data_IF_791164998401
#
_entry.id   IF_791164998401
#
_cell.length_a   1.000
_cell.length_b   1.000
_cell.length_c   1.000
_cell.angle_alpha   90.00
_cell.angle_beta   90.00
_cell.angle_gamma   90.00
#
_symmetry.space_group_name_H-M   'P 1'
#
loop_
_entity.id
_entity.type
_entity.pdbx_description
1 polymer ?
#
# COMPACT_ATOMS: atom_id res chain seq x y z
N UNK A 1 2.62 23.41 -12.08
CA UNK A 1 3.63 25.26 -11.57
C UNK A 1 4.95 25.53 -12.73
N UNK A 2 5.33 24.61 -12.89
CA UNK A 2 7.20 24.87 -13.68
C UNK A 2 6.04 24.71 -15.59
N UNK A 3 4.92 24.57 -15.59
CA UNK A 3 4.58 24.82 -17.17
C UNK A 3 3.92 26.14 -16.98
N UNK A 4 3.03 26.48 -16.01
CA UNK A 4 2.38 27.85 -16.11
C UNK A 4 2.84 28.61 -14.56
N UNK A 5 4.78 29.22 -14.99
CA UNK A 5 5.22 29.73 -13.77
C UNK A 5 4.30 31.26 -13.20
N UNK A 6 3.61 31.83 -13.99
CA UNK A 6 2.70 32.81 -14.74
C UNK A 6 1.56 32.75 -13.33
N UNK A 7 1.31 31.61 -13.08
CA UNK A 7 0.23 31.24 -12.50
C UNK A 7 0.86 30.80 -11.05
N UNK A 8 1.77 30.78 -10.70
CA UNK A 8 2.06 29.79 -9.71
C UNK A 8 1.77 30.85 -8.13
N UNK A 9 1.41 32.21 -8.49
CA UNK A 9 1.05 32.59 -6.96
C UNK A 9 -0.62 32.01 -6.56
N UNK A 10 -1.14 31.65 -7.72
CA UNK A 10 -3.12 31.23 -7.20
C UNK A 10 -2.84 30.35 -7.57
N UNK A 11 -2.06 29.17 -7.42
CA UNK A 11 -1.92 27.65 -7.21
C UNK A 11 -2.13 27.67 -5.93
N UNK A 12 -3.12 26.45 -5.29
CA UNK A 12 -2.26 25.70 -4.05
C UNK A 12 -2.71 24.11 -4.60
N UNK A 13 -1.72 23.29 -3.79
CA UNK A 13 -1.91 21.78 -4.33
C UNK A 13 -2.74 21.57 -2.73
N UNK A 14 -3.79 20.65 -2.85
CA UNK A 14 -4.37 20.22 -1.90
C UNK A 14 -4.38 18.64 -1.68
N UNK A 15 -4.13 17.74 -0.74
CA UNK A 15 -4.34 16.58 -0.92
C UNK A 15 -6.18 16.05 -0.67
N UNK A 16 -5.95 14.65 -0.83
CA UNK A 16 -7.11 14.14 -0.71
C UNK A 16 -7.33 14.26 1.18
N UNK A 17 -8.61 15.09 0.97
CA UNK A 17 -9.41 14.55 2.25
C UNK A 17 -9.83 13.28 3.01
N UNK A 18 -9.32 13.06 3.60
CA UNK A 18 -9.32 11.40 4.23
C UNK A 18 -9.84 11.74 5.60
N UNK A 19 -11.06 11.05 5.77
CA UNK A 19 -11.68 11.09 7.45
C UNK A 19 -11.23 9.77 7.95
N UNK A 20 -10.01 10.13 8.85
CA UNK A 20 -9.14 9.08 9.81
C UNK A 20 -10.41 8.47 10.85
N UNK A 21 -10.93 8.99 11.29
CA UNK A 21 -11.79 8.93 12.12
C UNK A 21 -12.38 7.72 12.04
N UNK A 22 -13.35 7.63 10.91
CA UNK A 22 -14.14 6.43 10.09
C UNK A 22 -13.17 5.25 9.78
N UNK A 23 -12.20 5.63 9.44
CA UNK A 23 -11.19 4.35 9.06
C UNK A 23 -10.66 3.79 10.29
N UNK A 24 -10.50 4.52 11.46
CA UNK A 24 -10.38 3.95 13.11
C UNK A 24 -11.55 3.44 13.30
N UNK A 25 -12.61 3.88 13.35
CA UNK A 25 -13.80 2.69 13.67
C UNK A 25 -14.13 2.10 12.48
N UNK A 26 -14.47 1.70 11.40
CA UNK A 26 -13.92 0.62 10.22
C UNK A 26 -13.09 -0.10 10.37
N UNK A 27 -11.87 -0.07 10.83
CA UNK A 27 -10.56 -1.10 10.92
C UNK A 27 -10.86 -1.44 12.65
N UNK A 28 -12.01 -1.68 13.56
CA UNK A 28 -12.17 -2.14 14.59
C UNK A 28 -13.14 -3.69 14.62
N UNK A 29 -14.28 -3.02 13.27
CA UNK A 29 -15.33 -3.56 12.67
C UNK A 29 -14.94 -5.42 12.52
N UNK A 30 -15.58 -6.39 12.63
CA UNK A 30 -15.25 -7.47 12.48
C UNK A 30 -15.37 -7.59 10.32
N UNK A 31 -14.09 -8.58 10.67
CA UNK A 31 -13.58 -8.36 9.00
C UNK A 31 -11.86 -9.17 9.13
N UNK A 32 -11.41 -9.00 7.71
CA UNK A 32 -10.51 -9.07 7.60
C UNK A 32 -9.55 -10.58 7.10
N UNK A 33 -8.69 -11.07 7.35
CA UNK A 33 -8.52 -12.57 7.12
C UNK A 33 -8.90 -13.47 8.11
N UNK A 34 -9.53 -14.39 7.18
CA UNK A 34 -10.34 -15.96 7.79
C UNK A 34 -10.02 -17.38 7.72
N UNK A 35 -8.87 -17.51 7.02
CA UNK A 35 -8.13 -18.30 6.67
C UNK A 35 -7.18 -19.02 7.81
N UNK A 36 -7.53 -18.69 8.89
CA UNK A 36 -6.40 -19.13 9.39
C UNK A 36 -5.12 -19.01 10.10
N UNK A 37 -4.39 -18.54 8.53
CA UNK A 37 -2.76 -18.26 8.55
C UNK A 37 -2.48 -17.54 9.38
N UNK A 38 -0.99 -17.93 10.28
CA UNK A 38 -0.31 -17.64 11.16
C UNK A 38 0.88 -16.99 10.90
N UNK A 39 1.65 -17.04 9.62
CA UNK A 39 2.21 -16.58 8.53
C UNK A 39 2.54 -15.05 7.99
N UNK A 40 3.22 -14.41 7.89
CA UNK A 40 3.21 -13.56 7.60
C UNK A 40 2.78 -12.96 6.28
N UNK A 41 1.44 -11.80 6.74
CA UNK A 41 0.12 -11.67 5.27
C UNK A 41 1.03 -10.13 4.96
N UNK A 42 1.20 -10.34 4.02
CA UNK A 42 1.10 -9.17 2.60
C UNK A 42 -0.13 -8.50 2.15
N UNK A 43 -0.22 -7.48 2.27
CA UNK A 43 -1.43 -6.89 1.51
C UNK A 43 -1.31 -5.71 0.35
N UNK A 44 -2.03 -6.12 -0.81
CA UNK A 44 -1.85 -4.93 -1.95
C UNK A 44 -3.63 -4.55 -1.72
N UNK A 45 -3.98 -3.36 -1.87
CA UNK A 45 -5.00 -3.23 -1.76
C UNK A 45 -5.19 -1.67 -3.38
N UNK A 46 -6.09 -2.08 -4.34
CA UNK A 46 -6.47 -1.12 -5.23
C UNK A 46 -6.94 -1.95 -6.74
N UNK A 47 -7.13 -1.72 -7.95
CA UNK A 47 -7.78 -2.12 -8.94
C UNK A 47 -6.69 -2.83 -9.52
N UNK A 48 -6.91 -4.15 -10.24
CA UNK A 48 -6.24 -5.09 -10.97
C UNK A 48 -6.39 -4.78 -12.32
N UNK A 49 -5.23 -3.09 -12.34
CA UNK A 49 -4.82 -2.66 -13.96
C UNK A 49 -3.73 -2.96 -13.89
N UNK A 50 -3.33 -3.01 -15.16
CA UNK A 50 -1.82 -2.74 -15.94
C UNK A 50 -0.41 -1.52 -15.03
N UNK A 51 -1.53 -0.90 -15.00
CA UNK A 51 -0.89 0.12 -13.85
C UNK A 51 -0.53 0.03 -12.46
N UNK A 52 -1.11 -1.33 -11.56
CA UNK A 52 -0.31 -1.41 -10.73
C UNK A 52 0.44 -2.98 -10.90
N UNK A 53 0.81 -3.06 -11.44
CA UNK A 53 2.16 -3.95 -12.17
C UNK A 53 1.98 -5.25 -11.22
N UNK A 54 0.48 -6.16 -10.70
CA UNK A 54 0.76 -7.06 -10.13
C UNK A 54 0.93 -8.01 -10.66
N UNK A 55 1.59 -8.80 -11.73
CA UNK A 55 1.80 -9.42 -12.38
C UNK A 55 3.70 -9.74 -11.25
N UNK A 56 4.23 -8.35 -11.73
CA UNK A 56 5.54 -8.33 -10.88
C UNK A 56 5.51 -8.98 -9.23
N UNK A 57 4.22 -8.50 -8.97
CA UNK A 57 3.98 -8.87 -7.32
C UNK A 57 3.44 -10.50 -7.20
N UNK A 58 3.37 -10.77 -8.29
CA UNK A 58 2.98 -13.00 -8.83
C UNK A 58 4.29 -13.28 -8.60
N UNK A 59 5.21 -12.65 -9.26
CA UNK A 59 6.66 -12.87 -9.56
C UNK A 59 7.70 -12.95 -8.43
N UNK A 60 7.22 -11.62 -7.51
CA UNK A 60 7.99 -11.58 -6.37
C UNK A 60 7.32 -12.91 -5.42
N UNK A 61 6.03 -12.65 -4.82
CA UNK A 61 5.88 -13.97 -3.86
C UNK A 61 6.77 -15.76 -4.69
N UNK A 62 6.62 -15.62 -5.95
CA UNK A 62 7.34 -17.36 -6.34
C UNK A 62 8.81 -16.99 -6.35
N UNK A 63 9.83 -16.16 -6.08
CA UNK A 63 11.23 -16.24 -5.69
C UNK A 63 10.90 -15.97 -4.18
N UNK A 64 10.07 -15.40 -3.16
CA UNK A 64 9.97 -15.46 -1.53
C UNK A 64 9.73 -16.89 -1.47
N UNK A 65 8.68 -17.78 -2.24
CA UNK A 65 8.71 -19.62 -1.73
C UNK A 65 9.37 -20.24 -2.31
N UNK A 66 10.29 -19.85 -3.33
CA UNK A 66 11.60 -20.57 -3.56
C UNK A 66 12.85 -20.31 -2.86
N UNK A 67 12.73 -18.95 -1.74
CA UNK A 67 13.72 -19.25 -0.87
C UNK A 67 13.15 -20.00 0.62
N UNK A 68 11.97 -20.48 0.36
CA UNK A 68 11.37 -20.50 1.53
C UNK A 68 11.17 -19.55 2.51
N UNK A 69 10.41 -18.77 2.52
CA UNK A 69 9.66 -17.21 3.01
C UNK A 69 8.62 -17.98 3.39
N UNK A 70 7.86 -18.03 4.04
CA UNK A 70 6.64 -18.23 4.89
C UNK A 70 5.57 -16.60 5.01
N UNK A 71 5.03 -16.89 3.91
CA UNK A 71 4.43 -15.61 3.12
C UNK A 71 2.73 -15.97 2.68
N UNK A 72 2.02 -15.21 3.21
CA UNK A 72 0.70 -15.09 1.78
C UNK A 72 0.00 -13.59 1.43
N UNK A 73 0.37 -13.79 0.39
CA UNK A 73 -0.06 -12.00 -0.30
C UNK A 73 -1.90 -12.40 -1.17
N UNK A 74 -2.28 -11.43 0.01
CA UNK A 74 -4.06 -11.08 -0.43
C UNK A 74 -4.08 -9.59 -1.15
N UNK A 75 -4.64 -9.68 -2.26
CA UNK A 75 -5.16 -8.90 -2.89
C UNK A 75 -6.45 -8.28 -3.12
N UNK A 76 -6.98 -7.05 -2.73
CA UNK A 76 -8.21 -6.57 -2.20
C UNK A 76 -8.83 -6.10 -3.32
N UNK A 77 -9.34 -5.58 -4.37
CA UNK A 77 -9.98 -5.14 -5.54
C UNK A 77 -10.18 -6.10 -6.33
N UNK A 78 -11.09 -5.38 -7.82
CA UNK A 78 -11.46 -5.95 -9.26
C UNK A 78 -10.85 -5.37 -10.34
N UNK A 79 -10.85 -5.81 -11.38
CA UNK A 79 -10.14 -5.23 -12.35
C UNK A 79 -9.94 -6.18 -13.73
N UNK A 80 -9.82 -6.13 -14.59
CA UNK A 80 -9.53 -6.33 -15.81
C UNK A 80 -8.14 -7.51 -16.34
N UNK A 81 -7.28 -7.09 -15.12
CA UNK A 81 -6.13 -7.94 -15.52
C UNK A 81 -6.21 -9.22 -14.21
N UNK A 82 -7.61 -9.43 -13.74
CA UNK A 82 -7.94 -10.76 -12.85
C UNK A 82 -7.55 -12.22 -13.23
N UNK A 83 -8.28 -12.23 -14.81
CA UNK A 83 -8.08 -13.21 -15.35
C UNK A 83 -6.70 -13.76 -15.89
N UNK A 84 -6.01 -12.67 -15.99
CA UNK A 84 -4.67 -12.51 -16.38
C UNK A 84 -3.69 -13.08 -15.22
N UNK A 85 -4.05 -12.60 -14.07
CA UNK A 85 -3.07 -12.44 -12.95
C UNK A 85 -3.61 -14.20 -12.44
N UNK A 86 -4.80 -14.76 -12.52
CA UNK A 86 -5.33 -16.24 -12.14
C UNK A 86 -4.78 -17.17 -12.82
N UNK A 87 -4.73 -17.09 -14.22
CA UNK A 87 -3.03 -17.96 -15.00
C UNK A 87 -2.07 -18.08 -14.31
N UNK A 88 -1.52 -16.63 -14.39
CA UNK A 88 -0.12 -16.46 -13.65
C UNK A 88 0.08 -17.62 -12.76
N UNK A 89 -0.74 -16.96 -11.49
CA UNK A 89 -0.82 -17.76 -10.22
C UNK A 89 -0.60 -18.93 -10.19
N UNK A 90 -1.44 -20.04 -11.30
CA UNK A 90 -1.60 -21.22 -11.59
C UNK A 90 -0.53 -21.88 -12.05
N UNK A 91 0.07 -21.12 -13.29
CA UNK A 91 1.61 -21.08 -13.69
C UNK A 91 2.26 -21.21 -12.88
N UNK A 92 2.25 -20.54 -12.09
CA UNK A 92 3.34 -20.30 -10.60
C UNK A 92 3.53 -21.48 -9.74
N UNK A 93 2.43 -21.74 -9.47
CA UNK A 93 1.61 -22.64 -8.21
C UNK A 93 1.69 -22.00 -6.74
N UNK A 94 1.05 -21.26 -7.35
CA UNK A 94 1.35 -20.06 -6.26
C UNK A 94 -0.83 -20.04 -5.24
N UNK A 95 -1.34 -21.16 -5.96
CA UNK A 95 -2.99 -20.52 -5.43
C UNK A 95 -3.05 -20.58 -3.95
N UNK A 96 -2.31 -21.01 -2.96
CA UNK A 96 -2.39 -20.80 -1.76
C UNK A 96 -1.77 -19.78 -0.97
N UNK A 97 -0.99 -18.74 -1.36
CA UNK A 97 0.51 -18.17 -1.76
C UNK A 97 0.25 -16.95 -1.91
N UNK A 98 -0.48 -16.81 -3.10
CA UNK A 98 -1.51 -15.23 -3.64
C UNK A 98 -2.79 -15.26 -4.23
N UNK A 99 -3.53 -14.63 -3.49
CA UNK A 99 -4.87 -14.78 -3.16
C UNK A 99 -5.35 -13.39 -3.82
N UNK A 100 -6.58 -13.37 -4.47
CA UNK A 100 -6.95 -12.54 -5.21
C UNK A 100 -8.60 -12.65 -4.70
N UNK A 101 -8.84 -11.80 -3.27
CA UNK A 101 -10.04 -12.04 -2.50
C UNK A 101 -11.15 -10.72 -3.26
N UNK A 102 -10.83 -10.41 -4.34
CA UNK A 102 -12.02 -9.32 -4.35
C UNK A 102 -12.25 -8.41 -4.06
N UNK A 103 -13.25 -7.12 -4.35
CA UNK A 103 -13.60 -6.06 -3.97
C UNK A 103 -14.09 -6.69 -2.27
N UNK A 104 -14.19 -5.07 -1.33
CA UNK A 104 -15.01 -5.28 -0.24
C UNK A 104 -15.36 -3.79 0.04
N UNK A 105 -16.28 -3.75 0.92
CA UNK A 105 -16.86 -2.15 1.33
C UNK A 105 -15.98 -1.86 2.41
N UNK A 106 -15.55 -2.55 3.61
CA UNK A 106 -14.69 -2.67 4.60
C UNK A 106 -13.20 -2.83 4.60
N UNK A 107 -12.30 -2.64 3.76
CA UNK A 107 -10.84 -3.02 3.65
C UNK A 107 -10.04 -3.01 5.19
N UNK A 108 -10.44 -2.03 5.92
CA UNK A 108 -9.50 -1.20 6.71
C UNK A 108 -9.58 -2.61 7.79
N UNK A 109 -9.94 -3.99 8.44
CA UNK A 109 -9.39 -4.55 9.13
C UNK A 109 -8.33 -5.75 8.37
N UNK A 110 -8.19 -5.95 7.39
CA UNK A 110 -7.23 -6.41 6.57
C UNK A 110 -6.09 -5.46 6.67
N UNK A 111 -6.20 -3.95 6.25
CA UNK A 111 -5.08 -3.37 6.41
C UNK A 111 -4.18 -3.37 7.71
N UNK A 112 -4.99 -3.32 9.41
CA UNK A 112 -4.73 -3.56 10.72
C UNK A 112 -4.32 -4.77 10.89
N UNK A 113 -4.52 -5.99 9.95
CA UNK A 113 -3.99 -7.34 10.33
C UNK A 113 -3.14 -7.61 9.51
N UNK A 114 -2.82 -6.85 8.47
CA UNK A 114 -1.51 -7.03 7.78
C UNK A 114 -0.18 -6.62 8.17
N UNK A 115 0.70 -7.69 8.09
CA UNK A 115 2.07 -7.51 8.50
C UNK A 115 3.07 -6.04 7.47
N UNK A 116 2.57 -6.25 5.95
CA UNK A 116 3.32 -5.96 4.74
C UNK A 116 2.72 -4.84 4.22
N UNK A 117 2.79 -3.79 3.85
CA UNK A 117 1.75 -3.77 2.89
C UNK A 117 2.11 -2.76 1.54
N UNK A 118 2.08 -3.79 0.23
CA UNK A 118 3.01 -4.34 -0.94
C UNK A 118 2.10 -3.11 -1.79
N UNK A 119 3.02 -2.02 -2.95
CA UNK A 119 2.44 -1.18 -3.73
C UNK A 119 3.54 -0.89 -4.88
N UNK A 120 3.15 -1.97 -5.71
CA UNK A 120 4.02 -1.97 -6.61
C UNK A 120 3.22 -1.25 -8.00
N UNK A 121 3.46 -0.44 -8.47
CA UNK A 121 3.12 0.53 -9.04
C UNK A 121 3.58 1.28 -10.45
N UNK A 122 3.50 1.22 -11.46
CA UNK A 122 4.38 2.02 -12.77
C UNK A 122 4.28 3.54 -12.57
N UNK A 123 2.68 3.98 -12.19
CA UNK A 123 2.45 5.19 -12.00
C UNK A 123 1.16 5.41 -11.06
N UNK A 124 1.90 6.32 -10.48
CA UNK A 124 1.02 6.40 -8.73
C UNK A 124 0.89 8.51 -8.81
N UNK A 125 -0.57 8.68 -8.43
CA UNK A 125 -0.50 10.14 -7.92
C UNK A 125 -0.28 9.91 -6.47
N UNK A 126 -1.07 10.69 -5.36
CA UNK A 126 -1.14 10.80 -4.15
C UNK A 126 -1.82 9.30 -3.86
N UNK A 127 -1.47 8.04 -3.68
CA UNK A 127 -2.50 7.15 -3.56
C UNK A 127 -2.65 7.05 -2.17
N UNK A 128 -4.45 7.30 -1.97
CA UNK A 128 -5.45 6.85 -0.87
C UNK A 128 -5.03 5.48 -0.01
N UNK A 129 -4.92 4.24 -0.71
CA UNK A 129 -4.30 3.05 -0.10
C UNK A 129 -3.18 3.16 0.24
N UNK A 130 -2.21 3.52 -0.17
CA UNK A 130 -0.81 3.82 0.43
C UNK A 130 -1.16 4.90 1.90
N UNK A 131 -1.94 5.59 2.07
CA UNK A 131 -2.38 6.55 3.45
C UNK A 131 -2.83 5.35 4.40
N UNK A 132 -3.68 4.91 3.85
CA UNK A 132 -5.07 3.94 4.71
C UNK A 132 -4.09 2.94 5.38
N UNK A 133 -2.81 2.43 4.79
CA UNK A 133 -1.81 1.25 5.36
C UNK A 133 -0.88 2.14 6.19
N UNK A 134 -0.67 3.17 5.88
CA UNK A 134 0.13 3.96 6.85
C UNK A 134 -0.28 4.23 8.07
N UNK A 135 -1.70 5.43 8.29
CA UNK A 135 -2.58 5.42 9.17
C UNK A 135 -2.92 4.17 9.93
N UNK A 136 -3.21 3.15 9.47
CA UNK A 136 -3.45 2.42 10.07
C UNK A 136 -2.17 1.49 10.98
N UNK A 137 -0.78 1.90 10.67
CA UNK A 137 0.66 1.44 10.95
C UNK A 137 0.86 0.08 10.78
N UNK A 138 0.79 0.05 8.99
CA UNK A 138 1.21 -1.17 8.28
C UNK A 138 2.55 -0.57 7.72
N UNK A 139 3.22 -1.55 7.91
CA UNK A 139 4.57 -0.56 6.93
C UNK A 139 4.56 -1.09 5.43
N UNK A 140 5.42 -0.10 5.20
CA UNK A 140 4.88 0.02 2.99
C UNK A 140 6.12 -0.80 2.74
N UNK A 141 6.00 -1.46 1.37
CA UNK A 141 7.10 -1.74 0.31
C UNK A 141 6.45 -1.23 -1.16
N UNK A 142 7.09 -0.04 -1.22
CA UNK A 142 6.66 1.03 -2.35
C UNK A 142 7.90 1.03 -3.86
N UNK A 143 7.23 0.63 -5.23
CA UNK A 143 7.80 1.18 -6.36
C UNK A 143 8.43 2.98 -6.19
N UNK A 144 9.77 2.25 -7.04
CA UNK A 144 10.00 3.95 -7.22
C UNK A 144 9.03 4.68 -8.22
N UNK A 145 7.79 5.66 -8.20
CA UNK A 145 7.13 6.28 -8.91
C UNK A 145 7.46 7.96 -7.54
N UNK A 146 6.58 8.82 -8.69
CA UNK A 146 6.97 9.99 -8.35
C UNK A 146 5.76 10.06 -7.14
N UNK A 147 4.26 9.67 -7.40
CA UNK A 147 3.23 9.82 -6.13
C UNK A 147 3.60 8.90 -4.83
N UNK A 148 4.52 7.93 -5.21
CA UNK A 148 4.99 7.06 -4.23
C UNK A 148 6.00 7.22 -3.11
N UNK A 149 6.87 8.33 -4.15
CA UNK A 149 8.35 9.08 -3.05
C UNK A 149 7.61 10.32 -2.49
N UNK A 150 6.63 10.95 -2.86
CA UNK A 150 6.02 11.91 -1.83
C UNK A 150 5.61 11.49 -0.39
N UNK A 151 4.88 9.97 -0.92
CA UNK A 151 4.08 9.84 1.04
C UNK A 151 5.24 8.64 1.28
N UNK A 152 6.62 7.80 1.00
CA UNK A 152 7.50 7.69 2.04
C UNK A 152 8.69 7.78 1.61
N UNK A 153 9.87 8.25 2.79
CA UNK A 153 10.61 8.05 3.36
C UNK A 153 11.60 6.86 3.25
N UNK A 154 12.30 6.73 2.74
CA UNK A 154 12.95 5.08 2.20
C UNK A 154 13.27 4.89 3.57
N UNK A 155 13.04 3.74 3.69
CA UNK A 155 14.19 3.26 5.23
C UNK A 155 13.00 4.00 6.55
N UNK A 156 12.65 4.89 6.70
CA UNK A 156 11.91 5.15 7.50
C UNK A 156 10.17 4.96 7.57
N UNK A 157 9.29 5.29 6.75
CA UNK A 157 7.89 4.64 6.72
C UNK A 157 7.71 3.14 6.51
N UNK A 158 8.59 3.13 5.28
CA UNK A 158 9.00 1.79 4.48
C UNK A 158 10.23 1.41 3.59
N UNK A 159 9.91 0.77 2.68
CA UNK A 159 11.14 0.63 1.48
C UNK A 159 10.79 0.69 0.57
N UNK A 160 11.51 1.57 -0.38
CA UNK A 160 11.19 1.81 -1.42
C UNK A 160 12.46 0.63 -2.56
N UNK A 161 11.90 0.40 -3.39
CA UNK A 161 11.83 -0.89 -4.67
C UNK A 161 12.48 -0.45 -5.88
N UNK A 162 13.05 -1.08 -6.84
CA UNK A 162 12.79 -1.37 -8.37
C UNK A 162 11.43 -1.47 -8.31
N UNK A 163 10.63 -1.72 -9.58
CA UNK A 163 9.48 -2.17 -10.54
C UNK A 163 10.25 -3.34 -11.08
N UNK A 164 10.74 -4.29 -10.08
CA UNK A 164 11.26 -5.62 -10.80
C UNK A 164 10.52 -6.60 -9.72
N UNK A 165 10.03 -7.77 -10.33
CA UNK A 165 9.80 -8.73 -8.86
C UNK A 165 11.15 -9.14 -8.23
N UNK A 166 12.46 -9.09 -8.62
CA UNK A 166 13.72 -9.70 -7.59
C UNK A 166 13.65 -8.23 -6.58
N UNK A 167 13.77 -7.40 -6.93
CA UNK A 167 13.83 -6.12 -5.84
C UNK A 167 12.34 -5.62 -5.27
N UNK A 168 11.43 -6.25 -5.98
CA UNK A 168 9.79 -5.94 -4.70
C UNK A 168 10.31 -7.37 -3.88
N UNK A 169 10.52 -8.81 -4.05
CA UNK A 169 10.81 -9.92 -3.40
C UNK A 169 12.12 -9.65 -2.33
N UNK A 170 13.20 -8.89 -2.51
CA UNK A 170 13.96 -9.00 -1.85
C UNK A 170 13.69 -7.59 -0.25
N UNK A 171 13.01 -6.37 -0.84
CA UNK A 171 12.32 -5.66 0.02
C UNK A 171 11.30 -6.20 1.03
N UNK A 172 10.39 -6.92 0.59
CA UNK A 172 9.70 -7.57 1.36
C UNK A 172 10.41 -8.70 2.27
N UNK A 173 11.28 -9.71 1.58
CA UNK A 173 12.00 -10.18 2.25
C UNK A 173 12.61 -9.45 3.49
N UNK A 174 13.49 -8.33 3.47
CA UNK A 174 13.94 -7.51 4.33
C UNK A 174 13.13 -7.10 5.28
N UNK A 175 12.11 -6.54 5.31
CA UNK A 175 10.79 -6.49 6.23
C UNK A 175 10.33 -7.57 7.18
N UNK A 176 10.54 -9.18 6.37
CA UNK A 176 9.67 -10.15 6.83
C UNK A 176 11.24 -10.24 8.17
N UNK A 177 12.42 -10.27 8.01
CA UNK A 177 13.35 -10.94 8.21
C UNK A 177 13.83 -9.61 9.32
N UNK A 178 14.16 -8.66 9.28
CA UNK A 178 14.62 -7.86 10.52
C UNK A 178 13.02 -7.34 11.06
N UNK A 179 12.48 -7.79 12.07
CA UNK A 179 11.32 -7.62 12.72
C UNK A 179 11.76 -5.96 13.43
N UNK A 180 12.92 -5.26 13.74
CA UNK A 180 13.13 -4.12 14.49
C UNK A 180 12.88 -2.89 13.56
N UNK A 181 13.03 -3.28 12.16
CA UNK A 181 12.94 -2.17 11.10
C UNK A 181 11.38 -2.37 10.82
N UNK A 182 10.93 -3.34 10.53
CA UNK A 182 9.35 -3.58 10.20
C UNK A 182 8.55 -2.68 11.24
N UNK A 183 8.84 -2.96 13.13
CA UNK A 183 8.14 -2.14 14.26
C UNK A 183 8.59 -0.93 13.61
N UNK A 184 9.92 -0.49 13.25
CA UNK A 184 10.88 1.11 13.42
C UNK A 184 9.62 1.78 12.09
N UNK A 185 9.29 1.19 10.85
CA UNK A 185 8.27 1.51 10.13
C UNK A 185 7.16 2.00 10.23
N UNK A 186 6.65 0.83 11.00
CA UNK A 186 5.27 0.91 11.47
C UNK A 186 4.73 2.13 12.28
N UNK A 187 5.60 2.43 13.25
CA UNK A 187 5.57 3.51 14.01
C UNK A 187 5.92 5.27 13.37
N UNK A 188 6.83 4.81 12.07
CA UNK A 188 6.93 5.92 11.25
C UNK A 188 5.87 6.11 10.40
N UNK A 189 5.46 5.64 10.28
CA UNK A 189 4.26 5.13 8.82
C UNK A 189 3.00 6.23 9.50
N UNK A 190 2.51 5.62 10.91
CA UNK A 190 1.28 6.19 11.36
C UNK A 190 1.46 7.29 12.14
N UNK A 191 2.59 7.67 12.52
CA UNK A 191 3.13 9.05 12.79
C UNK A 191 3.31 10.08 11.82
N UNK A 192 3.70 9.94 10.98
CA UNK A 192 3.55 10.53 9.46
C UNK A 192 2.12 10.97 9.02
N UNK A 193 0.93 10.36 8.71
CA UNK A 193 -0.31 10.20 8.67
C UNK A 193 -1.10 10.99 9.42
N UNK A 194 -0.29 11.16 10.93
CA UNK A 194 -1.72 11.69 12.05
C UNK A 194 -0.89 13.01 12.38
N UNK A 195 0.09 13.64 11.98
CA UNK A 195 1.10 14.95 12.00
C UNK A 195 0.40 15.54 10.37
N UNK A 196 -0.48 14.93 9.29
CA UNK A 196 -0.66 15.67 8.28
C UNK A 196 -1.97 15.54 7.90
N UNK A 197 -2.97 15.52 9.71
CA UNK A 197 -4.25 16.19 9.79
C UNK A 197 -4.79 17.55 9.94
N UNK A 198 -3.43 18.35 9.89
CA UNK A 198 -3.61 19.95 9.78
C UNK A 198 -4.08 20.36 9.17
N UNK A 199 -4.14 20.05 7.53
CA UNK A 199 -4.44 19.87 6.15
C UNK A 199 -5.58 20.37 6.08
N UNK A 200 -7.02 20.17 7.20
CA UNK A 200 -8.00 20.23 7.43
C UNK A 200 -8.95 21.93 7.98
N UNK A 201 -7.84 22.10 8.79
CA UNK A 201 -7.74 23.56 9.33
C UNK A 201 -7.12 24.70 8.42
N UNK A 202 -6.16 24.30 7.47
CA UNK A 202 -5.91 25.11 6.25
C UNK A 202 -7.12 25.12 5.58
N UNK A 203 -7.84 24.01 5.18
CA UNK A 203 -9.08 24.72 4.03
C UNK A 203 -10.19 25.26 4.61
N UNK A 204 -10.25 25.16 6.08
CA UNK A 204 -11.36 26.01 6.49
C UNK A 204 -10.76 27.40 6.83
N UNK A 205 -9.76 27.94 7.03
CA UNK A 205 -9.14 28.77 6.93
C UNK A 205 -9.18 29.57 5.51
N UNK A 206 -8.83 29.15 4.59
CA UNK A 206 -9.23 29.59 3.48
C UNK A 206 -10.67 29.89 3.04
N UNK A 207 -11.71 29.14 3.20
CA UNK A 207 -13.04 29.21 2.99
C UNK A 207 -13.72 30.43 4.18
N UNK A 208 -13.29 30.64 5.12
CA UNK A 208 -13.36 31.78 5.79
C UNK A 208 -13.12 33.01 5.60
N UNK A 209 -11.95 33.01 4.54
CA UNK A 209 -11.27 34.51 3.96
C UNK A 209 -12.31 35.02 3.10
N UNK A 210 -13.23 34.60 2.24
CA UNK A 210 -14.30 35.36 1.49
C UNK A 210 -15.65 35.99 2.32
#
# INVERSE_FOLDING_TARGET
>A
IAVYPEHAKRVSVFHNLINWNRIRSKAEQKGGFTDGYTGMRLLTVGRLIREKALELSVQAMKLLKDEGIQARWYVLGEGEARASLRRLIRKLGLEQDFLLLGSTDNPYPYYKQADIYVHASRHEGKSIAIQEAMYLGCPVVLSHCSGNREQNTNGVEGVMCDLSAKSIAEHVKMLIQDESLRKNCSHAAAARIQASEENVEMLLKICDQE
#
